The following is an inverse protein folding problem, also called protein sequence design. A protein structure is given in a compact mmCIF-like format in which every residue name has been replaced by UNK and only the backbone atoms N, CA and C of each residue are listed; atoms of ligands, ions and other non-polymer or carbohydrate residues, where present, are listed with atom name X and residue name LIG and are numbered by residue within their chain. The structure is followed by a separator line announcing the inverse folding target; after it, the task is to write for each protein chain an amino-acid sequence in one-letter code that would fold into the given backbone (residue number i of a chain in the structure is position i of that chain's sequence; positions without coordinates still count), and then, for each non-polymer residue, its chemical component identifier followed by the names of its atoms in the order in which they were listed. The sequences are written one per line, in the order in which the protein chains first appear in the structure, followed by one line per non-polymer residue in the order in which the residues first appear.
data_IF_768887248800
#
_entry.id   IF_768887248800
#
_cell.length_a   1.000
_cell.length_b   1.000
_cell.length_c   1.000
_cell.angle_alpha   90.00
_cell.angle_beta   90.00
_cell.angle_gamma   90.00
#
_symmetry.space_group_name_H-M   'P 1'
#
loop_
_entity.id
_entity.type
_entity.pdbx_description
1 polymer ?
#
# COMPACT_ATOMS: atom_id res chain seq x y z
N UNK A 1 -8.87 20.69 -12.12
CA UNK A 1 -9.83 19.44 -12.35
C UNK A 1 -9.38 18.63 -13.13
N UNK A 2 -8.85 17.48 -12.85
CA UNK A 2 -8.77 16.61 -13.77
C UNK A 2 -9.88 15.29 -14.44
N UNK A 3 -10.21 16.11 -15.60
CA UNK A 3 -11.29 16.00 -16.72
C UNK A 3 -11.19 14.20 -16.78
N UNK A 4 -10.40 13.71 -17.48
CA UNK A 4 -10.11 11.90 -17.93
C UNK A 4 -8.76 12.42 -18.31
N UNK A 5 -8.24 10.90 -17.70
CA UNK A 5 -7.00 10.27 -18.30
C UNK A 5 -6.98 9.65 -18.35
N UNK A 6 -6.49 9.06 -19.86
CA UNK A 6 -6.36 8.00 -21.00
C UNK A 6 -5.07 7.90 -21.18
N UNK A 7 -4.62 6.22 -20.49
CA UNK A 7 -2.99 6.10 -20.49
C UNK A 7 -2.59 4.81 -19.97
N UNK A 8 -1.68 4.21 -20.11
CA UNK A 8 -1.24 2.71 -20.03
C UNK A 8 -0.74 2.61 -18.25
N UNK A 9 -1.31 1.61 -17.41
CA UNK A 9 -0.45 1.84 -16.26
C UNK A 9 0.26 1.14 -15.84
N UNK A 10 1.65 1.40 -15.26
CA UNK A 10 3.11 0.88 -15.47
C UNK A 10 3.12 0.67 -13.50
N UNK A 11 4.23 -0.51 -13.72
CA UNK A 11 4.79 -0.61 -12.24
C UNK A 11 5.74 0.08 -12.74
N UNK A 12 6.47 0.46 -11.37
CA UNK A 12 8.24 1.55 -11.80
C UNK A 12 9.14 0.46 -10.57
N UNK A 13 10.28 1.07 -10.85
CA UNK A 13 11.17 0.48 -10.08
C UNK A 13 12.42 1.53 -9.44
N UNK A 14 12.89 2.25 -8.44
CA UNK A 14 14.00 3.37 -8.33
C UNK A 14 15.56 2.44 -8.32
N UNK A 15 15.35 1.45 -8.07
CA UNK A 15 16.39 0.53 -7.56
C UNK A 15 16.68 -0.47 -8.92
N UNK A 16 16.06 -0.50 -9.81
CA UNK A 16 16.18 -1.73 -10.91
C UNK A 16 15.59 -3.19 -10.49
N UNK A 17 15.62 -3.22 -8.88
CA UNK A 17 15.94 -4.26 -8.15
C UNK A 17 14.54 -4.49 -7.37
N UNK A 18 13.24 -3.81 -7.46
CA UNK A 18 12.25 -4.28 -6.62
C UNK A 18 11.70 -2.83 -6.92
N UNK A 19 9.86 -3.30 -7.64
CA UNK A 19 8.53 -2.39 -7.95
C UNK A 19 8.50 -1.74 -6.26
N UNK A 20 7.84 -0.54 -6.74
CA UNK A 20 7.54 0.59 -5.88
C UNK A 20 6.45 0.18 -5.42
N UNK A 21 6.30 -0.32 -4.17
CA UNK A 21 5.42 -1.05 -3.51
C UNK A 21 4.30 0.25 -2.79
N UNK A 22 2.87 -0.07 -3.36
CA UNK A 22 1.99 1.30 -2.62
C UNK A 22 1.85 2.27 -3.88
N UNK A 23 2.58 2.47 -5.36
CA UNK A 23 2.54 3.36 -5.91
C UNK A 23 2.16 2.86 -7.26
N UNK A 24 1.92 3.46 -8.21
CA UNK A 24 1.59 3.36 -9.68
C UNK A 24 2.07 4.44 -10.52
N UNK A 25 2.72 4.00 -11.88
CA UNK A 25 2.76 5.36 -12.43
C UNK A 25 1.70 5.29 -13.73
N UNK A 26 1.06 6.21 -14.13
CA UNK A 26 -0.10 6.55 -15.48
C UNK A 26 1.03 7.30 -16.79
N UNK A 27 1.17 6.64 -17.75
CA UNK A 27 1.27 7.61 -18.79
C UNK A 27 0.28 7.66 -19.66
N UNK A 28 -0.14 8.90 -20.26
CA UNK A 28 -1.20 9.16 -21.04
C UNK A 28 -0.58 9.08 -22.83
N UNK A 29 -1.36 8.87 -23.49
CA UNK A 29 -0.29 9.26 -24.75
C UNK A 29 -0.10 10.20 -24.97
N UNK A 30 -0.42 11.63 -24.72
CA UNK A 30 0.74 12.50 -24.55
C UNK A 30 2.09 12.90 -23.90
N UNK A 31 2.31 11.42 -23.30
CA UNK A 31 3.19 11.52 -22.64
C UNK A 31 3.28 11.98 -21.04
N UNK A 32 2.52 13.00 -20.81
CA UNK A 32 2.38 13.21 -19.26
C UNK A 32 2.49 12.43 -17.94
N UNK A 33 2.83 12.34 -17.30
CA UNK A 33 3.22 11.03 -16.69
C UNK A 33 2.31 11.25 -14.77
N UNK A 34 1.72 10.49 -14.30
CA UNK A 34 1.34 10.59 -12.76
C UNK A 34 1.18 9.75 -12.25
N UNK A 35 1.70 9.97 -10.85
CA UNK A 35 2.05 9.19 -9.92
C UNK A 35 0.54 8.59 -9.46
N UNK A 36 0.46 7.31 -8.99
CA UNK A 36 -1.14 7.25 -8.16
C UNK A 36 -0.94 6.23 -6.58
N UNK A 37 -1.44 7.01 -5.59
CA UNK A 37 -0.72 6.50 -4.11
C UNK A 37 -2.03 5.58 -3.83
N UNK A 38 -1.80 3.92 -4.02
CA UNK A 38 -2.71 2.71 -4.05
C UNK A 38 -2.92 2.48 -2.59
N UNK A 39 -1.33 2.11 -1.86
CA UNK A 39 -1.14 1.99 -0.25
C UNK A 39 -1.32 0.37 0.05
N UNK A 40 -2.46 -0.18 -0.61
CA UNK A 40 -3.38 -1.53 -0.41
C UNK A 40 -3.17 -2.31 -1.59
N UNK A 41 -2.35 -3.25 -1.99
CA UNK A 41 -2.78 -4.15 -2.89
C UNK A 41 -4.31 -4.89 -3.13
N UNK A 42 -5.22 -4.41 -1.96
CA UNK A 42 -6.61 -4.97 -2.37
C UNK A 42 -7.33 -3.77 -3.54
N UNK A 43 -7.77 -5.18 -4.25
CA UNK A 43 -8.85 -4.33 -5.96
C UNK A 43 -10.00 -3.78 -5.22
N UNK A 44 -9.92 -2.27 -5.84
CA UNK A 44 -11.00 -1.53 -5.10
C UNK A 44 -10.94 -0.09 -5.58
N UNK A 45 -12.13 0.06 -6.40
CA UNK A 45 -12.54 1.26 -7.24
C UNK A 45 -12.99 2.34 -6.00
N UNK A 46 -12.22 3.00 -5.93
CA UNK A 46 -12.52 4.38 -4.47
C UNK A 46 -11.46 5.45 -5.49
N UNK A 47 -11.73 6.57 -4.90
CA UNK A 47 -10.54 7.71 -5.46
C UNK A 47 -9.49 7.41 -4.86
N UNK A 48 -8.45 7.87 -5.82
CA UNK A 48 -6.79 7.11 -5.40
C UNK A 48 -6.15 9.03 -5.37
N UNK A 49 -5.62 9.40 -4.41
CA UNK A 49 -4.64 10.58 -4.62
C UNK A 49 -3.93 10.28 -5.94
N UNK A 50 -3.43 11.46 -6.63
CA UNK A 50 -2.22 11.51 -8.23
C UNK A 50 -1.33 12.55 -7.74
N UNK A 51 -0.25 12.44 -7.98
CA UNK A 51 0.90 13.13 -7.79
C UNK A 51 1.28 13.73 -9.11
N UNK A 52 2.29 14.91 -9.74
CA UNK A 52 3.01 14.86 -10.32
C UNK A 52 4.87 14.90 -9.76
N UNK A 53 5.60 14.28 -10.62
CA UNK A 53 6.93 14.96 -10.12
C UNK A 53 7.28 16.07 -11.45
N UNK A 54 8.72 15.94 -10.64
CA UNK A 54 9.35 17.04 -11.60
C UNK A 54 10.29 16.50 -12.59
N UNK A 55 10.48 15.04 -12.32
CA UNK A 55 11.47 14.48 -12.98
C UNK A 55 10.59 13.41 -13.56
N UNK A 56 11.20 13.35 -14.92
CA UNK A 56 10.63 12.03 -15.94
C UNK A 56 10.74 10.93 -15.02
N UNK A 57 9.85 9.75 -15.34
CA UNK A 57 9.69 8.42 -14.53
C UNK A 57 9.72 7.32 -15.77
N UNK A 58 9.86 8.06 -16.70
CA UNK A 58 10.11 6.84 -17.86
C UNK A 58 11.19 5.64 -17.69
N UNK A 59 12.22 6.69 -16.93
CA UNK A 59 13.55 6.03 -16.84
C UNK A 59 13.29 4.71 -15.87
N UNK A 60 12.33 5.04 -15.14
CA UNK A 60 12.57 3.86 -13.78
C UNK A 60 11.34 2.56 -14.58
N UNK A 61 11.07 2.49 -15.45
CA UNK A 61 10.06 1.55 -16.19
C UNK A 61 10.53 0.43 -15.99
N UNK A 62 9.64 -0.89 -15.19
CA UNK A 62 9.92 -2.25 -15.59
C UNK A 62 9.71 -2.99 -16.34
N UNK A 63 10.85 -3.48 -17.05
CA UNK A 63 10.33 -4.43 -18.61
C UNK A 63 9.73 -5.46 -18.27
N UNK A 64 9.14 -5.83 -18.79
CA UNK A 64 7.72 -6.98 -18.80
C UNK A 64 8.57 -8.30 -17.87
N UNK A 65 9.85 -8.90 -18.96
CA UNK A 65 10.51 -9.66 -18.26
C UNK A 65 10.87 -9.60 -16.85
N UNK A 66 11.82 -8.22 -16.47
CA UNK A 66 12.17 -7.87 -14.99
C UNK A 66 11.21 -7.99 -13.71
N UNK A 67 9.43 -7.52 -14.60
CA UNK A 67 8.74 -7.45 -13.68
C UNK A 67 7.96 -8.83 -13.37
N UNK A 68 8.32 -10.09 -13.87
CA UNK A 68 7.96 -11.35 -13.11
C UNK A 68 9.14 -11.82 -12.21
N UNK A 69 10.41 -11.26 -12.98
CA UNK A 69 11.75 -12.21 -12.02
C UNK A 69 11.25 -11.01 -10.26
N UNK A 70 11.01 -10.08 -10.56
CA UNK A 70 11.04 -8.94 -9.35
C UNK A 70 9.38 -9.22 -8.63
N UNK A 71 8.55 -9.92 -9.37
CA UNK A 71 7.46 -10.03 -8.43
C UNK A 71 7.76 -11.82 -7.84
N UNK A 72 8.42 -12.53 -8.44
CA UNK A 72 8.88 -13.92 -7.64
C UNK A 72 9.69 -13.80 -6.24
N UNK A 73 10.87 -12.72 -6.52
CA UNK A 73 12.19 -12.29 -5.11
C UNK A 73 11.08 -11.79 -4.26
N UNK A 74 10.13 -11.83 -3.48
CA UNK A 74 9.75 -11.74 -2.28
C UNK A 74 9.72 -12.48 -1.54
N UNK A 75 11.13 -13.03 -1.76
CA UNK A 75 11.91 -14.02 -0.54
C UNK A 75 12.34 -13.35 0.46
N UNK A 76 11.34 -12.10 1.27
CA UNK A 76 10.77 -11.61 2.42
C UNK A 76 9.46 -11.94 2.87
N UNK A 77 8.50 -12.59 2.54
CA UNK A 77 7.26 -12.12 2.47
C UNK A 77 6.79 -13.06 3.92
N UNK A 78 7.97 -13.79 4.36
CA UNK A 78 7.99 -14.69 5.73
C UNK A 78 8.64 -13.84 6.88
N UNK A 79 9.78 -13.06 6.49
CA UNK A 79 10.11 -11.98 7.51
C UNK A 79 8.78 -10.93 8.00
N UNK A 80 7.82 -10.69 7.56
CA UNK A 80 6.55 -9.64 7.79
C UNK A 80 5.64 -10.10 8.37
N UNK A 81 5.97 -11.79 8.87
CA UNK A 81 4.78 -12.91 9.51
C UNK A 81 5.64 -12.84 10.46
N UNK A 82 6.78 -13.38 10.42
CA UNK A 82 7.67 -13.84 11.52
C UNK A 82 8.00 -12.18 12.79
N UNK A 83 8.14 -10.93 12.17
CA UNK A 83 8.21 -10.11 12.67
C UNK A 83 6.53 -9.69 13.53
N UNK A 84 5.50 -9.81 12.89
CA UNK A 84 4.57 -9.93 13.11
C UNK A 84 4.49 -10.69 14.80
N UNK A 85 4.84 -12.10 14.27
CA UNK A 85 4.63 -12.78 15.44
C UNK A 85 5.76 -12.71 16.60
N UNK A 86 6.72 -11.73 16.37
CA UNK A 86 7.84 -11.31 17.50
C UNK A 86 7.22 -10.48 18.06
N UNK A 87 6.84 -9.27 16.97
CA UNK A 87 6.17 -8.10 18.05
C UNK A 87 4.74 -8.45 18.79
N UNK A 88 4.25 -8.92 18.41
CA UNK A 88 3.18 -10.02 18.98
C UNK A 88 3.44 -10.51 20.64
N UNK A 89 4.02 -11.04 20.48
CA UNK A 89 4.57 -11.68 21.52
C UNK A 89 5.73 -10.74 22.69
N UNK A 90 6.37 -9.84 22.28
CA UNK A 90 6.45 -8.60 22.94
C UNK A 90 5.65 -8.12 23.55
N UNK A 91 4.69 -7.33 22.76
CA UNK A 91 3.29 -6.55 23.36
C UNK A 91 2.36 -7.53 24.35
N UNK A 92 2.42 -9.16 24.25
CA UNK A 92 1.53 -10.07 24.97
C UNK A 92 2.77 -10.10 26.88
N UNK A 93 4.04 -9.75 26.52
CA UNK A 93 4.80 -9.60 27.65
C UNK A 93 4.27 -8.05 28.18
N UNK A 94 4.52 -7.24 27.39
CA UNK A 94 4.37 -5.92 28.30
C UNK A 94 2.78 -5.89 28.59
N UNK A 95 2.04 -6.23 27.85
CA UNK A 95 0.74 -5.90 28.15
C UNK A 95 -0.20 -7.24 27.63
N UNK A 96 0.19 -8.08 28.87
CA UNK A 96 -0.79 -9.60 28.84
C UNK A 96 -2.03 -9.86 27.99
N UNK A 97 -2.48 -10.79 27.58
CA UNK A 97 -4.02 -10.58 27.35
C UNK A 97 -5.46 -11.15 27.90
N UNK A 98 -5.06 -10.67 29.41
CA UNK A 98 -6.15 -10.29 30.28
C UNK A 98 -6.12 -9.16 30.51
N UNK A 99 -5.35 -7.96 30.00
CA UNK A 99 -5.54 -6.50 29.69
C UNK A 99 -6.50 -6.43 28.90
N UNK A 100 -6.26 -7.04 27.69
CA UNK A 100 -7.01 -6.70 26.39
C UNK A 100 -8.33 -7.62 26.39
N UNK A 101 -8.26 -8.70 26.63
CA UNK A 101 -10.15 -10.16 26.65
C UNK A 101 -10.45 -9.73 28.23
N UNK A 102 -10.31 -9.54 29.52
CA UNK A 102 -10.64 -9.31 30.77
C UNK A 102 -10.17 -10.93 31.37
N UNK A 103 -10.34 -11.29 32.61
CA UNK A 103 -10.36 -12.12 33.50
C UNK A 103 -11.27 -13.10 32.17
N UNK A 104 -11.10 -14.67 32.33
CA UNK A 104 -12.11 -15.53 31.48
C UNK A 104 -13.60 -15.85 31.66
N UNK A 105 -14.05 -15.15 33.44
CA UNK A 105 -15.36 -15.40 33.60
C UNK A 105 -16.00 -14.30 34.04
N UNK A 106 -16.26 -12.85 33.95
CA UNK A 106 -16.80 -11.58 34.57
C UNK A 106 -17.78 -11.09 33.49
N UNK A 107 -18.49 -11.27 34.42
CA UNK A 107 -20.12 -10.03 33.58
C UNK A 107 -19.28 -8.67 33.28
N UNK A 108 -18.04 -8.36 33.22
CA UNK A 108 -17.24 -7.03 32.59
C UNK A 108 -16.92 -7.33 31.13
N UNK A 109 -16.74 -8.82 31.22
CA UNK A 109 -15.31 -9.47 30.31
C UNK A 109 -15.98 -8.46 28.33
N UNK A 110 -17.12 -8.40 28.23
CA UNK A 110 -17.96 -8.20 27.01
C UNK A 110 -17.36 -6.62 26.71
N UNK A 111 -17.35 -6.01 27.64
CA UNK A 111 -16.78 -4.14 27.45
C UNK A 111 -15.79 -4.07 27.21
N UNK A 112 -14.71 -5.42 27.81
CA UNK A 112 -12.73 -5.58 27.99
C UNK A 112 -12.31 -5.83 26.60
N UNK A 113 -13.41 -7.06 26.23
CA UNK A 113 -12.63 -7.30 24.76
C UNK A 113 -13.69 -6.25 23.59
N UNK A 114 -14.21 -5.38 23.70
CA UNK A 114 -15.04 -4.24 22.83
C UNK A 114 -13.84 -3.58 22.64
N UNK A 115 -13.40 -3.07 23.92
CA UNK A 115 -12.17 -2.38 24.20
C UNK A 115 -10.86 -2.79 23.12
N UNK A 116 -10.65 -3.74 23.26
CA UNK A 116 -9.50 -4.45 23.04
C UNK A 116 -9.56 -4.87 21.38
N UNK A 117 -10.35 -5.03 21.04
CA UNK A 117 -10.52 -5.18 19.40
C UNK A 117 -10.87 -3.92 18.90
N UNK A 118 -11.49 -2.80 19.62
CA UNK A 118 -11.26 -1.54 19.05
C UNK A 118 -9.80 -0.87 19.02
N UNK A 119 -9.00 -0.71 20.08
CA UNK A 119 -7.88 -0.43 20.73
C UNK A 119 -7.01 -1.57 19.15
N UNK A 120 -6.74 -3.05 19.12
CA UNK A 120 -6.50 -3.33 18.05
C UNK A 120 -6.73 -2.89 16.46
N UNK A 121 -7.27 -2.53 16.21
CA UNK A 121 -8.07 -2.03 14.90
C UNK A 121 -7.29 -0.63 15.10
N UNK A 122 -7.33 0.55 16.00
CA UNK A 122 -6.57 1.13 16.13
C UNK A 122 -5.37 1.17 15.87
N UNK A 123 -4.58 0.47 16.78
CA UNK A 123 -2.84 0.31 16.02
C UNK A 123 -3.07 -0.09 14.85
N UNK A 124 -3.47 -1.09 14.39
CA UNK A 124 -3.41 -1.46 12.49
C UNK A 124 -3.66 -0.19 12.25
N UNK A 125 -4.64 0.93 12.24
CA UNK A 125 -5.10 1.74 11.73
C UNK A 125 -3.92 2.70 11.40
N UNK A 126 -3.21 3.17 12.59
CA UNK A 126 -2.38 3.88 12.86
C UNK A 126 -1.02 3.32 12.32
N UNK A 127 -0.82 2.09 12.10
CA UNK A 127 0.73 0.99 11.46
C UNK A 127 0.55 1.24 9.98
N UNK A 128 -0.66 1.28 9.53
CA UNK A 128 -0.74 0.97 8.30
C UNK A 128 -0.52 2.75 7.74
N UNK A 129 -1.24 3.87 8.20
CA UNK A 129 -0.97 5.35 8.13
C UNK A 129 0.26 5.49 7.92
N UNK A 130 0.83 5.05 9.50
CA UNK A 130 2.67 5.57 9.20
C UNK A 130 3.61 4.70 7.88
N UNK A 131 2.85 3.80 8.15
CA UNK A 131 3.49 2.60 6.89
C UNK A 131 3.47 3.86 5.46
N UNK A 132 2.38 4.02 5.15
CA UNK A 132 1.75 4.89 3.89
C UNK A 132 2.62 6.03 4.30
N UNK A 133 2.56 7.06 5.12
CA UNK A 133 3.13 8.48 5.05
C UNK A 133 5.07 8.11 4.99
N UNK A 134 5.51 6.85 5.61
CA UNK A 134 7.27 6.70 5.02
C UNK A 134 7.41 6.11 3.62
N UNK A 135 6.38 5.30 2.83
CA UNK A 135 6.49 4.91 1.59
C UNK A 135 6.36 6.37 0.79
N UNK A 136 5.66 7.39 1.15
CA UNK A 136 5.73 8.79 0.67
C UNK A 136 6.72 9.38 0.81
N UNK A 137 7.19 9.66 1.93
CA UNK A 137 8.39 10.13 1.99
C UNK A 137 9.68 10.02 1.45
N UNK A 138 10.09 8.35 1.70
CA UNK A 138 11.27 7.57 0.54
C UNK A 138 11.10 8.04 -0.87
N UNK A 139 10.08 7.79 -1.21
CA UNK A 139 9.86 8.20 -2.99
C UNK A 139 9.89 10.07 -2.83
N UNK A 140 9.52 10.74 -2.59
CA UNK A 140 9.89 11.83 -2.20
C UNK A 140 11.66 12.41 -2.31
N UNK A 141 12.28 11.92 -1.19
CA UNK A 141 13.65 11.89 -1.09
C UNK A 141 14.31 11.14 -2.30
N UNK A 142 13.30 10.58 -3.22
CA UNK A 142 14.54 9.87 -4.66
C UNK A 142 13.99 10.56 -6.02
N UNK A 143 12.69 10.67 -5.76
CA UNK A 143 12.39 11.77 -7.21
C UNK A 143 12.57 13.30 -6.80
N UNK A 144 12.58 14.04 -5.76
CA UNK A 144 11.57 15.09 -5.58
C UNK A 144 10.68 15.13 -4.99
N UNK A 145 10.15 16.47 -4.81
CA UNK A 145 8.98 17.23 -4.16
C UNK A 145 7.91 16.21 -5.22
N UNK A 146 6.73 15.38 -5.04
CA UNK A 146 5.38 15.44 -5.36
C UNK A 146 4.31 16.14 -5.36
N UNK A 147 3.89 16.70 -6.40
CA UNK A 147 2.64 17.84 -6.17
C UNK A 147 1.71 16.88 -6.06
N UNK A 148 0.49 17.45 -5.49
CA UNK A 148 -0.48 16.74 -5.43
C UNK A 148 -1.88 17.07 -6.54
N UNK A 149 -1.57 16.59 -7.38
CA UNK A 149 -2.58 17.22 -8.79
C UNK A 149 -4.34 16.93 -8.58
N UNK A 150 -4.74 15.85 -7.46
CA UNK A 150 -5.76 15.42 -7.74
C UNK A 150 -5.92 14.30 -7.10
N UNK A 151 -7.51 13.99 -7.78
CA UNK A 151 -7.84 12.53 -7.32
C UNK A 151 -8.81 11.69 -7.97
N UNK A 152 -8.13 10.88 -8.78
CA UNK A 152 -8.95 9.91 -9.90
C UNK A 152 -9.53 8.33 -9.41
N UNK A 153 -10.56 8.13 -10.16
CA UNK A 153 -11.24 6.64 -9.99
C UNK A 153 -11.04 5.89 -10.91
N UNK A 154 -11.01 4.54 -11.09
CA UNK A 154 -10.39 3.95 -12.38
C UNK A 154 -12.11 3.66 -13.33
N UNK A 155 -12.17 4.08 -14.43
CA UNK A 155 -13.50 3.50 -15.28
C UNK A 155 -13.55 2.67 -15.71
N UNK A 156 -12.15 1.40 -15.73
CA UNK A 156 -11.92 0.20 -16.61
C UNK A 156 -11.40 -0.29 -15.20
N UNK A 157 -11.74 -1.85 -15.42
CA UNK A 157 -10.42 -2.21 -14.68
C UNK A 157 -8.97 -2.09 -15.06
N UNK A 158 -8.25 -2.46 -14.60
CA UNK A 158 -6.58 -1.74 -14.35
C UNK A 158 -5.27 -2.92 -14.82
N UNK A 159 -6.39 -4.03 -14.41
CA UNK A 159 -5.95 -5.78 -15.21
C UNK A 159 -6.93 -6.46 -14.67
N UNK A 160 -7.39 -7.56 -16.02
CA UNK A 160 -8.30 -8.84 -15.98
C UNK A 160 -6.95 -9.98 -15.46
N UNK A 161 -7.25 -10.60 -14.76
CA UNK A 161 -6.78 -11.49 -14.13
C UNK A 161 -7.63 -13.14 -14.95
N UNK A 162 -6.62 -14.15 -15.16
CA UNK A 162 -6.89 -15.71 -16.34
C UNK A 162 -8.13 -15.65 -15.36
N UNK A 163 -8.53 -15.72 -14.51
CA UNK A 163 -9.47 -16.26 -13.75
C UNK A 163 -10.92 -15.18 -14.13
N UNK A 164 -10.99 -14.47 -14.79
CA UNK A 164 -11.83 -13.38 -15.41
C UNK A 164 -11.91 -12.36 -14.18
N UNK A 165 -11.39 -12.44 -12.74
CA UNK A 165 -11.46 -11.45 -11.94
C UNK A 165 -10.90 -10.23 -12.47
N UNK A 166 -11.34 -8.63 -11.99
CA UNK A 166 -11.27 -7.45 -12.56
C UNK A 166 -10.47 -7.08 -11.10
N UNK A 167 -9.33 -6.01 -11.55
CA UNK A 167 -8.40 -5.35 -10.73
C UNK A 167 -8.49 -3.68 -10.36
N UNK A 168 -9.17 -3.38 -10.42
CA UNK A 168 -9.42 -1.81 -9.58
C UNK A 168 -8.79 -1.21 -8.98
#
# INVERSE_FOLDING_TARGET
MIKNIKGKVYSFSLDGKRAVKGWFLIIEDDGKEYLVRRNFSLSSNWYRKVYRSNRSLKEYLISGEDYERLSQSSKYQGWGIGLGIAIGAIINQIAPSNLFFGAINSSGDAMIGIKSIGTLILVTAVSFSLASVIRKMRLERQLGSLVLIGKIKSKTALKVLTNGREFW
#
